data_IF_979576954668
#
_entry.id   IF_979576954668
#
_cell.length_a   1.000
_cell.length_b   1.000
_cell.length_c   1.000
_cell.angle_alpha   90.00
_cell.angle_beta   90.00
_cell.angle_gamma   90.00
#
_symmetry.space_group_name_H-M   'P 1'
#
loop_
_entity.id
_entity.type
_entity.pdbx_description
1 polymer ?
#
# COMPACT_ATOMS: atom_id res chain seq x y z
N UNK A 1 3.49 -20.04 11.50
CA UNK A 1 2.83 -19.07 12.29
C UNK A 1 2.96 -17.73 11.45
N UNK A 2 2.11 -17.16 10.79
CA UNK A 2 2.22 -15.71 10.26
C UNK A 2 2.87 -14.42 11.27
N UNK A 3 3.46 -13.58 10.70
CA UNK A 3 4.03 -12.31 11.65
C UNK A 3 3.29 -11.30 11.03
N UNK A 4 3.18 -10.13 12.36
CA UNK A 4 2.25 -8.98 11.35
C UNK A 4 3.04 -7.55 12.04
N UNK A 5 3.67 -6.66 11.14
CA UNK A 5 4.30 -5.94 11.38
C UNK A 5 3.29 -4.70 11.13
N UNK A 6 3.10 -3.27 12.10
CA UNK A 6 2.38 -2.40 12.18
C UNK A 6 3.15 -1.42 11.62
N UNK A 7 2.70 -0.69 10.69
CA UNK A 7 3.54 0.82 10.58
C UNK A 7 2.92 1.64 10.71
N UNK A 8 2.87 2.62 11.86
CA UNK A 8 2.16 3.70 11.87
C UNK A 8 2.98 5.10 11.80
N UNK A 9 2.23 6.31 11.76
CA UNK A 9 2.84 7.94 11.79
C UNK A 9 2.12 8.52 12.89
N UNK A 10 3.57 9.70 12.93
CA UNK A 10 3.47 10.15 13.99
C UNK A 10 3.73 11.71 13.37
N UNK A 11 3.49 12.70 14.43
CA UNK A 11 4.31 14.49 14.24
C UNK A 11 3.59 14.89 13.04
N UNK A 12 3.90 14.20 11.73
CA UNK A 12 3.03 14.81 10.70
C UNK A 12 3.06 13.82 9.51
N UNK A 13 1.85 14.34 8.77
CA UNK A 13 1.64 13.08 7.26
C UNK A 13 2.95 13.39 6.17
N UNK A 14 3.00 12.85 5.27
CA UNK A 14 4.01 12.47 4.05
C UNK A 14 5.69 12.90 4.46
N UNK A 15 6.00 12.53 5.52
CA UNK A 15 7.53 11.43 6.43
C UNK A 15 8.36 10.57 5.39
N UNK A 16 7.08 9.52 4.33
CA UNK A 16 7.67 8.54 3.23
C UNK A 16 6.92 7.12 3.91
N UNK A 17 6.17 7.45 5.01
CA UNK A 17 6.06 6.07 5.54
C UNK A 17 5.50 4.70 4.62
N UNK A 18 5.31 5.06 3.20
CA UNK A 18 4.88 3.77 2.20
C UNK A 18 6.06 3.45 1.67
N UNK A 19 6.97 4.79 1.73
CA UNK A 19 8.17 3.76 1.16
C UNK A 19 8.97 2.95 1.84
N UNK A 20 9.00 3.57 3.27
CA UNK A 20 10.20 2.50 4.34
C UNK A 20 9.22 1.57 4.30
N UNK A 21 7.97 0.95 4.23
CA UNK A 21 7.17 -0.27 4.46
C UNK A 21 7.76 -0.72 3.08
N UNK A 22 7.84 -0.16 2.07
CA UNK A 22 8.12 -1.06 0.95
C UNK A 22 9.40 -1.19 1.04
N UNK A 23 10.38 -0.89 1.57
CA UNK A 23 11.46 -1.13 1.92
C UNK A 23 12.23 -2.38 2.91
N UNK A 24 11.44 -2.04 3.51
CA UNK A 24 11.23 -3.01 4.69
C UNK A 24 10.73 -4.33 4.27
N UNK A 25 9.54 -4.16 3.52
CA UNK A 25 8.88 -5.46 2.68
C UNK A 25 10.22 -5.95 1.79
N UNK A 26 10.73 -4.95 0.86
CA UNK A 26 12.02 -5.90 0.18
C UNK A 26 13.22 -6.31 0.94
N UNK A 27 13.78 -6.22 2.08
CA UNK A 27 14.69 -6.14 3.11
C UNK A 27 14.23 -7.77 3.64
N UNK A 28 12.78 -7.91 3.53
CA UNK A 28 12.47 -9.18 4.31
C UNK A 28 12.15 -10.36 2.97
N UNK A 29 12.01 -9.96 1.80
CA UNK A 29 11.68 -10.77 1.08
C UNK A 29 13.25 -11.38 0.26
N UNK A 30 14.27 -10.23 0.12
CA UNK A 30 15.68 -10.61 -0.08
C UNK A 30 16.20 -11.46 1.28
N UNK A 31 15.45 -11.63 2.49
CA UNK A 31 16.30 -12.81 3.16
C UNK A 31 15.30 -14.23 3.20
N UNK A 32 14.38 -14.32 1.52
CA UNK A 32 13.70 -15.63 1.17
C UNK A 32 12.65 -15.31 2.13
N UNK A 33 12.12 -14.78 3.14
CA UNK A 33 10.94 -14.68 3.86
C UNK A 33 9.91 -14.18 2.58
N UNK A 34 8.52 -14.75 2.90
CA UNK A 34 7.09 -14.74 2.46
C UNK A 34 6.25 -13.53 3.19
N UNK A 35 6.49 -12.62 2.02
CA UNK A 35 5.55 -11.28 2.62
C UNK A 35 4.77 -10.64 1.68
N UNK A 36 4.10 -10.32 2.39
CA UNK A 36 2.44 -9.45 1.62
C UNK A 36 2.49 -8.22 2.54
N UNK A 37 1.63 -7.16 1.76
CA UNK A 37 1.44 -5.74 2.72
C UNK A 37 0.16 -5.56 2.48
N UNK A 38 -0.51 -4.52 3.31
CA UNK A 38 -1.32 -4.12 3.26
C UNK A 38 -1.67 -2.43 3.90
N UNK A 39 -2.54 -1.71 2.89
CA UNK A 39 -2.88 0.05 3.30
C UNK A 39 -3.85 0.05 4.11
N UNK A 40 -4.06 0.97 5.13
CA UNK A 40 -5.14 1.03 5.49
C UNK A 40 -5.04 2.74 5.27
N UNK A 41 -6.61 3.02 4.56
CA UNK A 41 -6.62 4.62 4.42
C UNK A 41 -7.82 4.98 5.06
N UNK A 42 -7.83 5.95 5.60
CA UNK A 42 -8.81 6.75 6.40
C UNK A 42 -10.04 7.67 6.16
N UNK A 43 -10.04 7.55 4.70
CA UNK A 43 -10.97 7.99 4.15
C UNK A 43 -11.83 7.51 3.34
N UNK A 44 -12.76 8.45 3.41
CA UNK A 44 -14.50 7.62 3.29
C UNK A 44 -15.16 7.34 1.68
N UNK A 45 -14.15 7.46 1.36
CA UNK A 45 -14.46 6.97 -0.40
C UNK A 45 -14.07 5.56 -0.38
N UNK A 46 -14.62 4.66 -1.02
CA UNK A 46 -15.03 3.55 -1.07
C UNK A 46 -13.76 2.52 -1.77
N UNK A 47 -13.23 3.63 -2.99
CA UNK A 47 -12.47 3.57 -3.53
C UNK A 47 -11.97 4.99 -3.87
N UNK A 48 -10.31 4.96 -4.60
CA UNK A 48 -10.00 6.53 -5.21
C UNK A 48 -10.47 6.63 -6.22
N UNK A 49 -11.04 5.94 -7.18
CA UNK A 49 -11.62 6.41 -8.75
C UNK A 49 -12.24 7.49 -8.22
N UNK A 50 -12.93 7.75 -7.18
CA UNK A 50 -13.62 9.10 -7.40
C UNK A 50 -12.94 10.25 -6.60
N UNK A 51 -11.49 9.93 -6.43
CA UNK A 51 -10.99 11.16 -5.93
C UNK A 51 -10.48 11.89 -7.34
N UNK A 52 -9.87 13.28 -7.80
CA UNK A 52 -9.06 14.02 -8.82
C UNK A 52 -7.83 13.28 -8.63
N UNK A 53 -7.05 12.78 -9.40
CA UNK A 53 -5.65 12.28 -9.66
C UNK A 53 -4.63 13.78 -9.72
N UNK A 54 -5.08 14.66 -10.12
CA UNK A 54 -4.26 15.50 -10.06
C UNK A 54 -3.98 16.38 -8.66
N UNK A 55 -5.10 16.30 -7.74
CA UNK A 55 -5.23 16.49 -6.45
C UNK A 55 -4.61 15.62 -5.41
N UNK A 56 -4.80 14.16 -5.60
CA UNK A 56 -4.77 13.18 -4.69
C UNK A 56 -3.61 12.10 -4.83
N UNK A 57 -3.15 12.40 -6.53
CA UNK A 57 -2.17 11.24 -7.15
C UNK A 57 -2.72 10.51 -7.59
N UNK A 58 -2.16 9.72 -8.10
CA UNK A 58 -2.73 8.71 -9.50
C UNK A 58 -3.47 7.54 -8.43
N UNK A 59 -4.45 6.64 -9.12
CA UNK A 59 -5.01 5.22 -8.60
C UNK A 59 -4.06 4.58 -9.55
N UNK A 60 -3.76 3.50 -8.67
CA UNK A 60 -3.08 1.94 -9.06
C UNK A 60 -3.96 0.84 -9.33
N UNK A 61 -3.92 0.66 -10.44
CA UNK A 61 -4.92 -0.94 -10.89
C UNK A 61 -4.02 -2.34 -10.41
N UNK A 62 -4.44 -2.86 -9.33
CA UNK A 62 -3.74 -4.37 -9.25
C UNK A 62 -4.39 -5.22 -10.77
N UNK A 63 -3.25 -6.46 -10.80
CA UNK A 63 -3.76 -7.36 -11.83
C UNK A 63 -5.23 -8.07 -11.82
N UNK A 64 -6.18 -7.91 -10.41
CA UNK A 64 -7.35 -8.87 -10.18
C UNK A 64 -8.19 -7.28 -10.34
N UNK A 65 -7.91 -6.02 -11.05
CA UNK A 65 -9.20 -5.39 -11.47
C UNK A 65 -8.96 -4.36 -10.70
N UNK A 66 -8.65 -4.20 -9.12
CA UNK A 66 -9.13 -3.34 -8.47
C UNK A 66 -8.07 -1.95 -8.23
N UNK A 67 -9.01 -1.05 -8.10
CA UNK A 67 -8.74 0.84 -8.34
C UNK A 67 -8.13 0.66 -6.76
N UNK A 68 -7.22 1.48 -6.34
CA UNK A 68 -6.06 1.27 -4.98
C UNK A 68 -5.59 2.39 -5.29
N UNK A 69 -5.34 3.20 -3.75
CA UNK A 69 -4.37 4.23 -3.50
C UNK A 69 -3.06 3.80 -4.12
N UNK A 70 -2.44 5.22 -4.57
CA UNK A 70 -0.68 5.07 -5.23
C UNK A 70 0.02 3.95 -4.53
N UNK A 71 -0.05 4.22 -3.22
CA UNK A 71 1.26 3.12 -2.45
C UNK A 71 0.78 1.85 -2.60
N UNK A 72 0.07 1.21 -3.43
CA UNK A 72 0.28 -0.29 -3.42
C UNK A 72 1.01 -0.25 -4.77
N UNK A 73 1.22 0.86 -5.91
CA UNK A 73 2.14 0.91 -6.97
C UNK A 73 3.88 0.70 -6.40
N UNK A 74 3.62 1.71 -4.89
CA UNK A 74 5.18 1.50 -4.28
C UNK A 74 5.42 0.13 -3.64
N UNK A 75 4.57 -0.91 -3.35
CA UNK A 75 4.50 -1.97 -2.60
C UNK A 75 5.11 -3.08 -3.96
N UNK A 76 4.50 -3.07 -5.03
CA UNK A 76 4.27 -3.96 -5.88
C UNK A 76 5.93 -3.57 -6.72
N UNK A 77 6.49 -2.76 -6.89
CA UNK A 77 7.61 -2.15 -7.05
C UNK A 77 8.79 -2.54 -6.37
N UNK A 78 8.73 -2.43 -5.15
CA UNK A 78 9.76 -2.35 -4.12
C UNK A 78 9.66 -3.94 -3.95
N UNK A 79 8.63 -4.12 -3.28
CA UNK A 79 8.37 -6.18 -2.79
C UNK A 79 8.68 -6.72 -4.06
N UNK A 80 8.44 -6.75 -5.57
CA UNK A 80 7.87 -6.95 -6.37
C UNK A 80 7.59 -8.62 -6.09
N UNK A 81 5.75 -7.87 -5.96
CA UNK A 81 5.02 -9.10 -5.70
C UNK A 81 3.67 -8.45 -6.20
N UNK A 82 2.33 -9.35 -7.05
CA UNK A 82 1.33 -8.20 -7.24
C UNK A 82 -0.06 -8.83 -6.44
N UNK A 83 -0.08 -7.66 -6.04
CA UNK A 83 -1.07 -7.34 -4.21
C UNK A 83 -2.22 -7.50 -5.44
N UNK A 84 -3.60 -7.44 -4.49
CA UNK A 84 -4.83 -7.65 -4.79
C UNK A 84 -5.63 -6.86 -4.00
N UNK A 85 -7.14 -7.55 -4.09
CA UNK A 85 -7.96 -6.11 -3.26
C UNK A 85 -7.84 -6.04 -2.02
N UNK A 86 -7.46 -7.35 -1.17
CA UNK A 86 -7.17 -7.28 -0.02
C UNK A 86 -6.00 -6.16 0.42
N UNK A 87 -5.13 -6.07 -0.35
CA UNK A 87 -4.15 -5.15 0.56
C UNK A 87 -4.44 -3.62 0.24
N UNK A 88 -5.72 -3.15 0.04
CA UNK A 88 -6.33 -1.75 0.02
C UNK A 88 -7.57 -1.95 1.31
N UNK A 89 -7.44 -1.55 2.18
CA UNK A 89 -8.58 -1.20 2.99
C UNK A 89 -8.76 0.30 3.07
N UNK A 90 -10.35 0.91 2.67
CA UNK A 90 -10.63 1.63 3.09
C UNK A 90 -11.43 2.11 4.14
N UNK A 91 -11.90 3.37 4.78
CA UNK A 91 -12.94 3.55 5.92
C UNK A 91 -14.22 3.27 5.14
N UNK A 92 -14.53 3.12 3.57
CA UNK A 92 -15.92 3.31 3.49
C UNK A 92 -16.49 2.63 2.87
#
# INVERSE_FOLDING_TARGET
MTKYIFVTGGVVSSLGKGIVAASLGRLLKNRGLKVTIQKFDPYINVDPGTMSPYQHGEVFVTDDGTETDLDLGHYERFIDINLNKYSNVTTG
#
